data_IF_223205464305
#
_entry.id   IF_223205464305
#
_cell.length_a   1.000
_cell.length_b   1.000
_cell.length_c   1.000
_cell.angle_alpha   90.00
_cell.angle_beta   90.00
_cell.angle_gamma   90.00
#
_symmetry.space_group_name_H-M   'P 1'
#
loop_
_entity.id
_entity.type
_entity.pdbx_description
1 polymer ?
#
# COMPACT_ATOMS: atom_id res chain seq x y z
N UNK A 1 -12.83 20.23 -14.87
CA UNK A 1 -11.92 19.81 -15.46
C UNK A 1 -10.79 20.33 -15.91
N UNK A 2 -9.51 19.62 -16.54
CA UNK A 2 -8.85 20.45 -17.70
C UNK A 2 -9.37 20.41 -18.63
N UNK A 3 -9.24 21.36 -19.92
CA UNK A 3 -9.67 21.11 -21.32
C UNK A 3 -8.73 20.00 -22.14
N UNK A 4 -7.42 20.13 -22.08
CA UNK A 4 -6.47 19.14 -22.57
C UNK A 4 -6.93 17.89 -22.19
N UNK A 5 -7.07 17.59 -20.79
CA UNK A 5 -7.64 16.50 -20.36
C UNK A 5 -8.89 15.76 -21.27
N UNK A 6 -10.08 16.44 -21.13
CA UNK A 6 -11.04 16.69 -21.90
C UNK A 6 -10.84 16.58 -23.61
N UNK A 7 -10.05 16.92 -24.13
CA UNK A 7 -9.77 16.67 -25.44
C UNK A 7 -9.06 15.60 -25.62
N UNK A 8 -8.31 14.89 -25.07
CA UNK A 8 -7.33 13.58 -25.49
C UNK A 8 -8.58 12.69 -24.85
N UNK A 9 -9.92 12.69 -23.79
CA UNK A 9 -10.44 11.89 -23.65
C UNK A 9 -11.53 11.59 -24.97
N UNK A 10 -11.82 12.80 -25.23
CA UNK A 10 -12.71 12.63 -26.38
C UNK A 10 -12.04 11.90 -27.52
N UNK A 11 -11.06 12.45 -27.81
CA UNK A 11 -9.91 11.47 -29.06
C UNK A 11 -9.71 10.21 -28.69
N UNK A 12 -9.22 9.70 -27.49
CA UNK A 12 -9.55 8.38 -27.08
C UNK A 12 -10.71 7.54 -26.90
N UNK A 13 -11.84 8.11 -26.60
CA UNK A 13 -13.14 7.64 -26.76
C UNK A 13 -13.58 7.09 -28.51
N UNK A 14 -13.44 7.56 -29.48
CA UNK A 14 -13.37 7.13 -30.52
C UNK A 14 -12.73 5.86 -30.97
N UNK A 15 -11.62 6.07 -30.48
CA UNK A 15 -10.27 4.78 -30.87
C UNK A 15 -11.14 3.16 -29.71
N UNK A 16 -11.85 3.74 -28.88
CA UNK A 16 -11.93 2.69 -27.95
C UNK A 16 -11.81 2.40 -26.13
N UNK A 17 -11.80 2.48 -25.42
CA UNK A 17 -11.36 2.45 -24.15
C UNK A 17 -10.84 1.09 -23.09
N UNK A 18 -11.76 -0.04 -23.91
CA UNK A 18 -11.09 -1.79 -23.45
C UNK A 18 -11.14 -2.46 -24.30
N UNK A 19 -9.58 -3.46 -24.27
CA UNK A 19 -9.52 -4.17 -25.17
C UNK A 19 -9.38 -5.46 -24.25
N UNK A 20 -9.55 -6.23 -24.88
CA UNK A 20 -8.91 -8.19 -24.62
C UNK A 20 -7.40 -8.23 -24.74
N UNK A 21 -6.39 -6.98 -24.88
CA UNK A 21 -4.91 -7.43 -24.89
C UNK A 21 -4.45 -6.10 -24.64
N UNK A 22 -3.07 -5.96 -23.72
CA UNK A 22 -2.56 -4.60 -23.41
C UNK A 22 -2.66 -3.59 -24.84
N UNK A 23 -2.77 -2.55 -24.70
CA UNK A 23 -3.06 -1.30 -25.52
C UNK A 23 -1.27 -0.60 -25.24
N UNK A 24 -0.87 0.27 -26.78
CA UNK A 24 0.31 1.31 -26.59
C UNK A 24 0.15 2.43 -25.26
N UNK A 25 -1.51 2.54 -24.72
CA UNK A 25 -1.18 3.52 -24.08
C UNK A 25 -0.82 2.94 -22.56
N UNK A 26 -1.02 2.39 -21.97
CA UNK A 26 -0.59 1.09 -20.80
C UNK A 26 0.47 0.85 -21.00
N UNK A 27 1.51 0.41 -21.98
CA UNK A 27 2.96 0.46 -22.00
C UNK A 27 3.72 1.90 -21.92
N UNK A 28 3.17 3.47 -22.48
CA UNK A 28 3.34 4.68 -22.15
C UNK A 28 3.06 5.02 -20.64
N UNK A 29 2.04 4.97 -19.96
CA UNK A 29 2.08 5.03 -18.42
C UNK A 29 2.41 3.97 -17.65
N UNK A 30 2.66 3.04 -17.99
CA UNK A 30 3.68 1.93 -17.35
C UNK A 30 5.07 2.36 -17.10
N UNK A 31 5.78 2.99 -18.30
CA UNK A 31 7.14 4.03 -18.41
C UNK A 31 7.04 5.16 -17.60
N UNK A 32 6.21 6.03 -17.82
CA UNK A 32 5.98 7.23 -17.30
C UNK A 32 6.05 7.03 -15.72
N UNK A 33 5.21 6.05 -14.82
CA UNK A 33 5.34 5.72 -13.53
C UNK A 33 6.42 5.39 -13.08
N UNK A 34 6.61 4.07 -13.69
CA UNK A 34 8.99 3.66 -13.62
C UNK A 34 9.63 4.52 -13.23
N UNK A 35 9.62 5.69 -14.56
CA UNK A 35 10.78 6.91 -14.56
C UNK A 35 10.32 7.33 -13.82
N UNK A 36 9.07 7.87 -12.70
CA UNK A 36 9.25 8.69 -12.02
C UNK A 36 9.39 8.13 -10.26
N UNK A 37 8.44 6.88 -10.19
CA UNK A 37 8.63 6.80 -9.14
C UNK A 37 9.83 5.92 -7.91
N UNK A 38 10.42 5.72 -7.81
CA UNK A 38 12.01 5.55 -7.20
C UNK A 38 11.78 3.88 -6.94
N UNK A 39 11.29 3.20 -6.38
CA UNK A 39 10.88 1.75 -5.74
C UNK A 39 10.29 0.90 -7.06
N UNK A 40 9.93 1.61 -8.21
CA UNK A 40 8.92 0.86 -9.17
C UNK A 40 9.91 0.67 -10.63
N UNK A 41 9.66 -0.93 -10.64
CA UNK A 41 10.67 -1.46 -11.97
C UNK A 41 9.74 -2.38 -12.69
N UNK A 42 8.55 -2.59 -12.39
CA UNK A 42 7.83 -3.30 -13.07
C UNK A 42 6.21 -2.31 -12.84
N UNK A 43 5.33 -2.47 -13.30
CA UNK A 43 3.97 -2.28 -12.95
C UNK A 43 3.03 -3.42 -13.76
N UNK A 44 1.84 -3.01 -12.92
CA UNK A 44 0.66 -4.06 -12.83
C UNK A 44 -0.80 -3.03 -12.38
N UNK A 45 -0.92 -2.75 -13.73
CA UNK A 45 -2.40 -1.99 -13.53
C UNK A 45 -4.08 -2.50 -13.27
N UNK A 46 -4.38 -1.83 -12.52
CA UNK A 46 -5.61 -2.45 -11.96
C UNK A 46 -6.38 -1.24 -11.77
N UNK A 47 -8.13 -1.78 -11.55
CA UNK A 47 -9.17 -0.83 -12.26
C UNK A 47 -9.61 0.55 -10.46
N UNK A 48 -8.79 0.27 -9.23
CA UNK A 48 -8.91 0.86 -8.34
C UNK A 48 -7.65 0.24 -7.15
N UNK A 49 -7.69 1.16 -6.10
CA UNK A 49 -6.85 1.26 -4.55
C UNK A 49 -7.12 -0.16 -4.63
N UNK A 50 -8.23 -0.62 -3.80
CA UNK A 50 -8.36 -1.83 -3.49
C UNK A 50 -7.77 -2.73 -4.17
N UNK A 51 -8.54 -3.18 -5.61
CA UNK A 51 -7.38 -3.75 -6.08
C UNK A 51 -5.88 -3.87 -6.35
N UNK A 52 -5.47 -3.16 -6.52
CA UNK A 52 -4.16 -2.90 -6.16
C UNK A 52 -3.42 -3.37 -4.57
N UNK A 53 -4.34 -3.25 -3.54
CA UNK A 53 -3.70 -3.88 -2.57
C UNK A 53 -4.21 -5.26 -2.13
N UNK A 54 -5.09 -5.60 -2.72
CA UNK A 54 -5.33 -7.39 -2.86
C UNK A 54 -4.49 -7.75 -4.13
N UNK A 55 -3.98 -7.42 -4.76
CA UNK A 55 -2.64 -8.17 -5.73
C UNK A 55 -1.73 -7.93 -4.74
N UNK A 56 -1.22 -7.00 -4.16
CA UNK A 56 -0.23 -6.29 -3.05
C UNK A 56 0.25 -7.36 -2.29
N UNK A 57 -1.01 -7.64 -1.38
CA UNK A 57 -1.39 -8.78 -0.52
C UNK A 57 -0.74 -9.71 -1.18
N UNK A 58 -1.72 -10.59 -1.86
CA UNK A 58 -1.19 -11.60 -2.69
C UNK A 58 0.63 -11.64 -2.59
N UNK A 59 0.91 -10.60 -3.76
CA UNK A 59 2.61 -10.86 -4.17
C UNK A 59 3.31 -11.22 -3.16
N UNK A 60 3.15 -9.83 -1.95
CA UNK A 60 3.92 -10.45 -0.24
C UNK A 60 4.18 -11.68 0.12
N UNK A 61 3.09 -12.30 0.39
CA UNK A 61 2.77 -13.71 0.60
C UNK A 61 3.07 -14.99 -0.21
N UNK A 62 3.37 -14.52 -1.55
CA UNK A 62 3.47 -15.48 -2.38
C UNK A 62 4.96 -15.47 -2.38
N UNK A 63 5.71 -14.43 -1.94
CA UNK A 63 7.53 -14.11 -2.27
C UNK A 63 7.73 -14.63 -1.06
N UNK A 64 7.22 -14.19 -0.04
CA UNK A 64 8.71 -14.38 1.22
C UNK A 64 7.68 -15.87 1.87
N UNK A 65 6.43 -16.32 1.51
CA UNK A 65 5.65 -17.72 1.88
C UNK A 65 5.44 -17.87 3.22
N UNK A 66 5.23 -16.13 3.64
CA UNK A 66 4.30 -15.89 4.89
C UNK A 66 3.20 -15.54 4.43
N UNK A 67 2.14 -15.49 5.91
CA UNK A 67 1.07 -15.20 5.86
C UNK A 67 0.83 -13.74 6.85
N UNK A 68 1.16 -14.04 7.72
CA UNK A 68 0.97 -12.68 8.26
C UNK A 68 1.46 -10.99 8.13
N UNK A 69 0.79 -10.17 8.22
CA UNK A 69 1.20 -8.65 7.80
C UNK A 69 0.68 -7.66 8.55
N UNK A 70 1.46 -6.53 8.77
CA UNK A 70 1.63 -5.61 9.69
C UNK A 70 0.72 -4.32 8.86
N UNK A 71 -0.43 -3.99 9.39
CA UNK A 71 -0.80 -2.51 9.52
C UNK A 71 -0.86 -1.74 10.15
N UNK A 72 -1.03 -0.58 9.69
CA UNK A 72 -1.50 0.56 10.65
C UNK A 72 -2.73 1.34 11.04
N UNK A 73 -3.47 1.33 12.87
CA UNK A 73 -4.43 1.93 12.76
C UNK A 73 -4.46 3.49 12.30
N UNK A 74 -5.72 3.74 11.77
CA UNK A 74 -6.32 4.79 11.23
C UNK A 74 -5.85 4.82 9.38
N UNK A 75 -4.45 3.78 9.04
CA UNK A 75 -4.44 3.46 7.27
C UNK A 75 -5.88 2.83 7.03
N UNK A 76 -6.05 3.20 5.74
CA UNK A 76 -7.11 2.31 4.77
C UNK A 76 -6.30 1.81 3.17
N UNK A 77 -6.55 0.75 3.46
CA UNK A 77 -5.48 0.01 2.26
C UNK A 77 -7.30 -0.45 1.29
N UNK A 78 -8.32 -0.50 1.05
CA UNK A 78 -9.20 -0.35 0.53
C UNK A 78 -10.78 -1.49 1.18
N UNK A 79 -11.38 -2.02 0.62
CA UNK A 79 -12.43 -2.94 1.20
C UNK A 79 -12.63 -4.28 0.95
N UNK A 80 -11.09 -4.67 1.20
CA UNK A 80 -10.97 -6.45 1.02
C UNK A 80 -10.99 -6.88 2.34
N UNK A 81 -11.54 -7.66 2.25
CA UNK A 81 -11.98 -8.52 4.00
C UNK A 81 -10.66 -8.50 4.84
N UNK A 82 -9.20 -8.88 3.67
CA UNK A 82 -7.80 -9.08 4.83
C UNK A 82 -8.04 -7.75 5.40
N UNK A 83 -8.06 -6.62 4.88
CA UNK A 83 -7.87 -5.34 5.66
C UNK A 83 -8.44 -4.77 6.45
N UNK A 84 -10.38 -4.76 6.13
CA UNK A 84 -11.27 -4.62 7.21
C UNK A 84 -10.99 -4.85 8.79
N UNK A 85 -9.89 -4.39 9.31
CA UNK A 85 -9.64 -4.89 10.64
C UNK A 85 -9.39 -3.82 11.68
N UNK A 86 -9.81 -3.52 13.09
CA UNK A 86 -9.64 -2.84 13.50
C UNK A 86 -8.12 -3.42 14.81
N UNK A 87 -7.66 -1.95 15.66
CA UNK A 87 -6.92 -2.03 16.20
C UNK A 87 -7.96 -2.76 17.71
N UNK A 88 -7.41 -4.26 18.22
CA UNK A 88 -7.75 -4.99 19.41
C UNK A 88 -7.50 -4.04 20.83
N UNK A 89 -8.51 -3.97 21.53
CA UNK A 89 -7.97 -3.49 23.16
C UNK A 89 -6.81 -3.79 23.72
N UNK A 90 -5.67 -3.60 23.21
CA UNK A 90 -4.47 -3.80 23.52
C UNK A 90 -3.31 -3.59 22.73
N UNK A 91 -1.97 -3.84 23.67
CA UNK A 91 -0.33 -3.57 22.55
C UNK A 91 -0.87 -4.83 21.44
N UNK A 92 -0.78 -4.98 20.61
CA UNK A 92 -0.49 -5.96 19.38
C UNK A 92 -1.86 -7.30 19.37
N UNK A 93 -2.82 -6.79 19.02
CA UNK A 93 -3.87 -7.96 18.88
C UNK A 93 -3.90 -8.41 17.69
N UNK A 94 -4.74 -9.85 17.42
CA UNK A 94 -4.97 -10.27 16.32
C UNK A 94 -5.87 -9.75 15.92
N UNK A 95 -6.16 -9.27 14.34
CA UNK A 95 -7.08 -8.55 14.30
C UNK A 95 -8.38 -8.72 13.84
N UNK A 96 -8.96 -7.95 14.62
CA UNK A 96 -10.76 -8.50 14.52
C UNK A 96 -11.60 -7.40 13.31
N UNK A 97 -12.40 -8.38 12.85
CA UNK A 97 -13.43 -7.42 11.65
C UNK A 97 -13.59 -6.15 12.11
N UNK A 98 -13.41 -5.43 11.19
CA UNK A 98 -14.37 -4.55 11.45
C UNK A 98 -15.86 -3.70 11.09
N UNK A 99 -15.94 -5.01 10.12
CA UNK A 99 -17.15 -4.73 9.55
C UNK A 99 -17.86 -6.05 9.70
N UNK A 100 -19.48 -5.87 9.66
CA UNK A 100 -20.70 -6.54 9.58
C UNK A 100 -20.31 -7.67 8.34
N UNK A 101 -20.42 -8.98 8.65
CA UNK A 101 -19.95 -9.81 7.00
C UNK A 101 -18.91 -10.14 6.86
N UNK A 102 -17.95 -9.60 7.65
CA UNK A 102 -16.34 -10.02 7.14
C UNK A 102 -16.00 -11.37 8.23
N UNK A 103 -15.09 -12.42 8.07
CA UNK A 103 -15.12 -13.60 8.84
C UNK A 103 -13.82 -13.43 9.61
N UNK A 104 -13.73 -13.94 10.62
CA UNK A 104 -12.61 -13.87 11.36
C UNK A 104 -11.41 -14.44 10.51
N UNK A 105 -11.67 -15.25 9.45
CA UNK A 105 -10.68 -16.41 8.86
C UNK A 105 -10.05 -14.99 8.28
N UNK A 106 -10.67 -14.43 7.76
CA UNK A 106 -10.26 -13.47 6.63
C UNK A 106 -9.11 -12.45 6.89
N UNK A 107 -9.35 -11.74 8.36
CA UNK A 107 -8.45 -10.78 9.16
C UNK A 107 -7.26 -11.66 9.89
N UNK A 108 -6.95 -12.80 10.38
CA UNK A 108 -6.39 -13.06 11.81
C UNK A 108 -4.89 -13.45 11.04
N UNK A 109 -4.55 -12.98 10.02
CA UNK A 109 -3.55 -13.24 9.47
C UNK A 109 -2.90 -11.52 9.35
N UNK A 110 -3.95 -10.78 9.89
CA UNK A 110 -3.31 -9.02 9.72
C UNK A 110 -3.64 -8.47 11.18
N UNK A 111 -2.39 -8.28 11.20
CA UNK A 111 -1.76 -7.60 12.48
C UNK A 111 -2.01 -5.99 12.55
N UNK A 112 -2.20 -5.26 13.95
CA UNK A 112 -2.34 -3.56 13.45
C UNK A 112 -1.48 -3.32 14.55
N UNK A 113 -1.11 -2.45 14.36
CA UNK A 113 0.10 -1.49 15.26
C UNK A 113 -0.23 0.05 14.86
N UNK A 114 0.08 0.73 16.56
CA UNK A 114 -0.17 2.31 16.45
C UNK A 114 0.75 2.47 15.48
N UNK A 115 -0.02 3.69 14.53
CA UNK A 115 1.02 4.77 14.09
C UNK A 115 2.36 5.68 14.12
N UNK A 116 3.31 5.89 14.09
CA UNK A 116 4.68 6.34 15.04
C UNK A 116 4.61 5.76 15.69
N UNK A 117 4.71 4.68 16.14
CA UNK A 117 5.33 3.20 17.09
C UNK A 117 6.28 2.63 16.35
N UNK A 118 7.47 2.51 16.54
CA UNK A 118 8.38 1.53 16.28
C UNK A 118 8.79 0.06 17.05
N UNK A 119 8.11 0.64 18.34
CA UNK A 119 8.35 -0.71 19.22
C UNK A 119 7.37 -1.46 19.26
N UNK A 120 6.25 -1.57 19.21
CA UNK A 120 4.91 -2.14 18.59
C UNK A 120 4.99 -2.63 17.49
N UNK A 121 5.81 -2.12 16.39
CA UNK A 121 5.99 -2.94 15.09
C UNK A 121 7.00 -3.56 14.92
N UNK A 122 8.47 -3.45 15.96
CA UNK A 122 9.36 -4.58 16.31
C UNK A 122 9.16 -6.00 17.12
N UNK A 123 7.74 -5.55 18.38
CA UNK A 123 7.50 -6.38 19.09
C UNK A 123 6.72 -7.53 18.19
N UNK A 124 5.76 -7.11 17.23
CA UNK A 124 4.95 -8.02 16.08
C UNK A 124 6.00 -8.31 15.01
N UNK A 125 6.95 -8.02 14.59
CA UNK A 125 8.03 -8.90 14.00
C UNK A 125 8.67 -9.86 14.87
N UNK A 126 9.17 -9.85 16.13
CA UNK A 126 9.36 -10.65 17.04
C UNK A 126 9.00 -12.08 17.20
N UNK A 127 7.58 -11.61 17.37
CA UNK A 127 6.72 -12.64 17.69
C UNK A 127 5.73 -13.44 16.38
N UNK A 128 5.94 -12.87 15.18
CA UNK A 128 5.26 -13.50 13.94
C UNK A 128 6.33 -13.39 12.71
N UNK A 129 6.03 -14.26 11.69
CA UNK A 129 6.71 -14.43 10.54
C UNK A 129 5.90 -13.23 9.85
N UNK A 130 5.96 -12.18 9.50
CA UNK A 130 5.36 -11.34 8.87
C UNK A 130 5.91 -11.45 7.36
N UNK A 131 5.03 -11.21 6.51
CA UNK A 131 5.19 -11.25 5.02
C UNK A 131 5.70 -9.48 4.50
N UNK A 132 5.06 -8.95 5.22
CA UNK A 132 5.12 -7.14 4.78
C UNK A 132 4.65 -6.35 6.20
N UNK A 133 5.33 -4.89 6.34
CA UNK A 133 4.78 -3.85 6.98
C UNK A 133 3.64 -2.87 5.87
N UNK A 134 2.64 -2.46 5.94
CA UNK A 134 2.08 -1.86 4.76
C UNK A 134 1.99 -0.79 5.53
N UNK A 135 1.79 0.64 4.79
CA UNK A 135 1.14 1.44 5.24
C UNK A 135 1.00 2.94 4.42
N UNK A 136 -0.02 4.05 4.81
CA UNK A 136 -0.14 5.09 3.83
C UNK A 136 1.18 5.74 4.33
N UNK A 137 2.23 6.60 3.68
CA UNK A 137 3.56 6.80 4.13
C UNK A 137 3.35 8.18 4.50
N UNK A 138 1.73 9.10 4.22
CA UNK A 138 0.94 10.07 4.69
C UNK A 138 -0.22 9.84 4.72
N UNK A 139 -0.85 9.66 5.96
CA UNK A 139 -2.23 9.21 6.59
C UNK A 139 -3.23 10.40 6.02
N UNK A 140 -3.93 9.43 4.97
CA UNK A 140 -5.18 10.53 4.51
C UNK A 140 -6.50 10.37 4.99
N UNK A 141 -6.93 9.12 5.03
CA UNK A 141 -8.23 8.61 5.47
C UNK A 141 -8.41 8.93 6.74
N UNK A 142 -8.02 9.21 7.87
CA UNK A 142 -8.36 9.21 8.90
C UNK A 142 -7.82 10.99 9.23
N UNK A 143 -7.44 11.51 8.72
CA UNK A 143 -7.16 13.08 8.60
C UNK A 143 -5.65 13.16 8.32
N UNK A 144 -4.93 13.94 8.42
CA UNK A 144 -3.39 14.02 7.68
C UNK A 144 -2.95 14.10 8.64
N UNK A 145 -1.80 12.88 8.86
CA UNK A 145 -1.13 12.12 9.76
C UNK A 145 0.22 12.25 9.40
N UNK A 146 1.21 12.84 9.50
CA UNK A 146 2.82 12.97 8.64
C UNK A 146 3.53 11.91 9.80
N UNK A 147 4.04 11.04 8.92
CA UNK A 147 5.23 10.03 9.92
C UNK A 147 6.36 11.01 10.23
N UNK A 148 7.28 10.36 11.28
CA UNK A 148 8.00 10.85 10.99
C UNK A 148 9.35 10.68 10.68
N UNK A 149 10.33 11.46 10.36
CA UNK A 149 11.15 10.57 9.20
C UNK A 149 11.86 9.60 10.13
N UNK A 150 12.26 9.21 11.35
CA UNK A 150 12.39 8.43 12.49
C UNK A 150 11.87 7.29 11.93
N UNK A 151 10.52 7.55 11.66
CA UNK A 151 9.39 6.23 11.62
C UNK A 151 9.94 5.39 10.52
N UNK A 152 9.94 6.10 9.48
CA UNK A 152 10.26 5.69 7.98
C UNK A 152 11.29 4.97 7.95
N UNK A 153 12.38 5.39 8.29
CA UNK A 153 14.05 4.94 8.27
C UNK A 153 13.63 3.42 9.24
N UNK A 154 13.34 3.67 10.65
CA UNK A 154 13.06 2.59 11.42
C UNK A 154 12.13 1.40 10.74
N UNK A 155 11.20 1.41 10.16
CA UNK A 155 10.48 0.44 9.31
C UNK A 155 11.05 0.09 8.48
N UNK A 156 11.66 0.50 7.47
CA UNK A 156 12.86 -0.14 6.73
C UNK A 156 13.87 -0.81 7.28
N UNK A 157 14.26 -0.56 8.43
CA UNK A 157 15.76 -0.96 8.85
C UNK A 157 15.08 -2.15 9.82
N UNK A 158 14.03 -2.14 10.63
CA UNK A 158 13.00 -3.29 10.91
C UNK A 158 12.32 -4.32 9.76
N UNK A 159 12.10 -4.35 8.57
CA UNK A 159 11.76 -4.80 7.63
C UNK A 159 12.79 -5.90 7.09
N UNK A 160 14.01 -5.00 7.08
CA UNK A 160 15.05 -5.89 6.43
C UNK A 160 15.85 -6.63 7.52
N UNK A 161 15.32 -6.38 9.15
CA UNK A 161 16.41 -6.84 10.36
C UNK A 161 15.55 -8.40 10.25
N UNK A 162 14.04 -8.16 10.12
CA UNK A 162 12.94 -9.62 9.90
C UNK A 162 12.71 -10.48 8.72
N UNK A 163 13.17 -9.69 7.67
CA UNK A 163 12.94 -10.57 6.41
C UNK A 163 11.77 -10.13 5.78
N UNK A 164 10.99 -9.22 6.40
CA UNK A 164 9.52 -9.05 5.73
C UNK A 164 9.64 -7.60 5.10
N UNK A 165 8.89 -7.54 3.87
CA UNK A 165 8.82 -6.71 2.94
C UNK A 165 8.37 -4.85 3.33
N UNK A 166 8.80 -4.02 2.97
CA UNK A 166 8.41 -2.46 3.53
C UNK A 166 7.31 -2.22 1.67
N UNK A 167 6.15 -1.92 2.51
CA UNK A 167 4.81 -1.60 1.73
C UNK A 167 4.24 -0.13 1.72
N UNK A 168 4.45 1.04 0.71
CA UNK A 168 3.99 2.25 0.56
C UNK A 168 2.54 1.81 -0.41
N UNK A 169 1.84 2.03 0.56
CA UNK A 169 0.48 2.91 -0.14
C UNK A 169 -0.10 3.79 -0.37
N UNK A 170 0.65 4.30 -1.71
CA UNK A 170 0.40 6.00 -2.00
C UNK A 170 -0.89 6.16 -2.99
N UNK A 171 -1.84 5.52 -2.80
CA UNK A 171 -3.05 5.70 -3.30
C UNK A 171 -3.62 7.71 -2.85
N UNK A 172 -2.99 8.19 -2.04
CA UNK A 172 -3.38 8.80 -1.43
C UNK A 172 -2.28 10.04 -1.71
N UNK A 173 -0.80 9.44 -1.64
CA UNK A 173 0.34 10.51 -1.33
C UNK A 173 1.18 10.37 -3.20
N UNK A 174 0.81 9.89 -3.52
CA UNK A 174 1.81 9.06 -5.21
C UNK A 174 1.03 10.45 -6.15
N UNK A 175 2.32 11.23 -6.63
CA UNK A 175 2.46 12.11 -7.57
C UNK A 175 1.74 13.27 -6.92
N UNK A 176 1.34 13.39 -5.63
CA UNK A 176 0.79 14.29 -5.00
C UNK A 176 1.39 15.16 -3.62
N UNK A 177 2.35 14.45 -3.20
CA UNK A 177 3.65 15.03 -2.38
C UNK A 177 4.64 15.25 -2.88
N UNK A 178 4.94 14.96 -3.67
CA UNK A 178 5.91 15.02 -4.82
C UNK A 178 5.89 14.48 -5.80
N UNK A 179 6.41 14.08 -7.00
CA UNK A 179 6.44 13.83 -8.64
C UNK A 179 6.94 11.87 -8.06
N UNK A 180 7.98 11.95 -7.29
CA UNK A 180 7.89 10.56 -7.09
C UNK A 180 7.19 9.64 -6.02
N UNK A 181 6.50 10.49 -5.65
CA UNK A 181 5.63 9.93 -4.51
C UNK A 181 5.94 10.57 -2.78
N UNK A 182 5.34 10.14 -2.12
CA UNK A 182 6.24 10.09 -0.41
C UNK A 182 7.30 9.71 -0.12
N UNK A 183 7.89 8.69 -1.20
CA UNK A 183 9.29 7.83 -1.12
C UNK A 183 10.12 8.74 -1.26
N UNK A 184 10.25 9.48 -2.53
CA UNK A 184 10.91 10.64 -3.38
C UNK A 184 10.75 11.68 -1.38
N UNK A 185 9.83 12.36 -1.34
CA UNK A 185 9.41 13.56 -0.06
C UNK A 185 10.23 12.96 0.67
N UNK A 186 10.65 11.59 1.60
CA UNK A 186 11.19 11.34 2.75
C UNK A 186 12.75 10.69 2.57
N UNK A 187 12.85 10.31 1.31
CA UNK A 187 14.18 9.41 1.05
C UNK A 187 13.76 8.22 1.53
N UNK A 188 12.98 7.44 1.66
CA UNK A 188 12.49 6.09 1.86
C UNK A 188 12.21 5.35 1.01
N UNK A 189 12.53 4.43 0.43
CA UNK A 189 12.24 3.41 -0.62
C UNK A 189 11.54 1.96 -0.49
N UNK A 190 11.01 2.23 -0.46
CA UNK A 190 9.88 0.66 0.13
C UNK A 190 10.14 -0.05 -0.93
N UNK A 191 9.38 -1.78 -0.89
CA UNK A 191 10.18 -2.81 -1.40
C UNK A 191 8.84 -3.00 -2.80
N UNK A 192 7.42 -2.24 -1.94
CA UNK A 192 6.36 -2.30 -3.25
C UNK A 192 5.48 -1.11 -2.97
N UNK A 193 4.64 -0.30 -3.85
CA UNK A 193 4.33 1.02 -4.23
C UNK A 193 3.13 0.11 -4.08
N UNK A 194 1.37 0.70 -3.92
CA UNK A 194 0.50 0.72 -4.15
C UNK A 194 -0.03 2.19 -4.93
N UNK A 195 -0.70 2.20 -6.06
CA UNK A 195 -1.09 3.85 -6.76
C UNK A 195 -2.63 4.31 -7.04
#
# INVERSE_FOLDING_TARGET
AHDEVLDALRETLAKGTSFGAPGPLENILAKMVIDAVPSVEMVRFTNSGTEACMGMLRLVRAFTKRDAVIKFDGCYHGHADGFLVQAGSGVATLGLPDSPGVPQGATRSTLVAPYNDLDSVEELLKKNECAAVILEPVVGNSGFIAPTKEFLVGLRELTKKYGALLVFDEVMSGFRVAYGGAQEFFGVTPDLTTL
#
